data_IF_396333042554
#
_entry.id   IF_396333042554
#
_cell.length_a   1.000
_cell.length_b   1.000
_cell.length_c   1.000
_cell.angle_alpha   90.00
_cell.angle_beta   90.00
_cell.angle_gamma   90.00
#
_symmetry.space_group_name_H-M   'P 1'
#
loop_
_entity.id
_entity.type
_entity.pdbx_description
1 polymer ?
#
# COMPACT_ATOMS: atom_id res chain seq x y z
N UNK A 1 33.52 -4.46 -10.61
CA UNK A 1 32.66 -3.44 -10.07
C UNK A 1 31.11 -3.87 -9.81
N UNK A 2 31.13 -5.05 -8.35
CA UNK A 2 29.89 -5.55 -7.91
C UNK A 2 28.75 -5.05 -8.04
N UNK A 3 27.80 -5.91 -8.79
CA UNK A 3 26.42 -5.77 -9.02
C UNK A 3 26.20 -6.28 -7.30
N UNK A 4 25.61 -5.53 -6.65
CA UNK A 4 24.74 -5.52 -5.13
C UNK A 4 23.30 -5.32 -5.94
N UNK A 5 22.92 -6.45 -6.17
CA UNK A 5 21.76 -6.48 -6.84
C UNK A 5 20.89 -6.49 -5.29
N UNK A 6 20.58 -5.72 -4.61
CA UNK A 6 19.47 -5.70 -3.34
C UNK A 6 18.26 -5.60 -3.67
N UNK A 7 18.13 -7.10 -3.32
CA UNK A 7 16.50 -7.33 -3.42
C UNK A 7 15.80 -6.22 -2.63
N UNK A 8 14.44 -5.74 -3.25
CA UNK A 8 13.37 -5.10 -2.71
C UNK A 8 12.78 -5.86 -1.40
N UNK A 9 13.28 -7.47 -1.55
CA UNK A 9 12.96 -7.79 0.10
C UNK A 9 14.19 -8.68 1.05
N UNK A 10 14.84 -7.61 0.73
CA UNK A 10 16.78 -7.98 1.66
C UNK A 10 16.07 -7.70 2.87
N UNK A 11 16.47 -7.76 3.97
CA UNK A 11 16.23 -7.14 5.20
C UNK A 11 16.58 -6.23 5.52
N UNK A 12 18.08 -5.99 4.90
CA UNK A 12 18.11 -4.05 4.95
C UNK A 12 17.50 -3.26 4.19
N UNK A 13 16.70 -3.64 3.70
CA UNK A 13 15.32 -3.40 2.76
C UNK A 13 14.45 -2.33 3.49
N UNK A 14 13.57 -4.20 4.35
CA UNK A 14 12.71 -3.91 5.22
C UNK A 14 13.26 -2.66 6.62
N UNK A 15 14.72 -2.61 7.29
CA UNK A 15 14.91 -1.88 8.07
C UNK A 15 15.11 -0.34 7.60
N UNK A 16 15.54 0.11 6.27
CA UNK A 16 15.50 1.27 5.77
C UNK A 16 15.47 1.42 4.22
N UNK A 17 14.37 1.24 3.51
CA UNK A 17 13.91 1.64 1.74
C UNK A 17 14.32 2.47 1.13
N UNK A 18 14.68 3.70 2.31
CA UNK A 18 15.42 4.70 1.27
C UNK A 18 16.46 4.72 0.84
N UNK A 19 17.52 4.04 0.68
CA UNK A 19 18.86 4.16 -0.08
C UNK A 19 18.28 3.08 -1.08
N UNK A 20 17.74 2.54 -1.09
CA UNK A 20 17.18 1.61 -2.24
C UNK A 20 16.15 2.09 -3.08
N UNK A 21 15.32 3.19 -2.49
CA UNK A 21 14.75 4.08 -3.79
C UNK A 21 15.26 4.81 -4.04
N UNK A 22 16.05 5.64 -3.71
CA UNK A 22 17.04 6.81 -4.16
C UNK A 22 18.09 5.67 -5.41
N UNK A 23 18.92 4.43 -4.93
CA UNK A 23 19.83 4.07 -5.95
C UNK A 23 18.86 3.72 -7.44
N UNK A 24 17.04 3.46 -7.03
CA UNK A 24 16.53 2.63 -8.27
C UNK A 24 15.71 3.72 -9.16
N UNK A 25 15.62 4.77 -8.22
CA UNK A 25 15.40 6.42 -9.21
C UNK A 25 16.27 6.52 -10.24
N UNK A 26 17.92 6.63 -9.67
CA UNK A 26 18.68 7.20 -10.30
C UNK A 26 19.07 6.08 -11.55
N UNK A 27 19.22 4.75 -11.19
CA UNK A 27 19.96 4.13 -11.95
C UNK A 27 19.10 2.56 -12.41
N UNK A 28 17.99 2.46 -12.06
CA UNK A 28 17.18 1.58 -12.56
C UNK A 28 15.49 1.52 -12.15
N UNK A 29 15.00 2.27 -12.70
CA UNK A 29 13.92 3.16 -12.41
C UNK A 29 12.65 2.22 -12.48
N UNK A 30 12.54 0.93 -13.45
CA UNK A 30 12.04 -0.18 -13.84
C UNK A 30 12.89 -1.35 -13.16
N UNK A 31 12.85 -1.37 -12.38
CA UNK A 31 13.75 -2.75 -11.48
C UNK A 31 12.95 -3.91 -11.57
N UNK A 32 13.33 -5.14 -12.26
CA UNK A 32 13.26 -6.41 -12.54
C UNK A 32 13.65 -7.39 -11.44
N UNK A 33 12.60 -7.47 -10.54
CA UNK A 33 12.48 -8.13 -9.12
C UNK A 33 12.24 -10.03 -9.86
N UNK A 34 13.22 -10.45 -9.67
CA UNK A 34 13.50 -12.26 -10.35
C UNK A 34 12.20 -13.02 -9.08
N UNK A 35 12.77 -12.74 -7.73
CA UNK A 35 11.85 -13.33 -6.81
C UNK A 35 10.33 -13.50 -6.75
N UNK A 36 10.09 -12.53 -7.72
CA UNK A 36 8.81 -12.62 -7.86
C UNK A 36 7.68 -12.20 -9.22
N UNK A 37 8.77 -12.81 -9.86
CA UNK A 37 8.72 -12.34 -11.56
C UNK A 37 7.61 -10.48 -11.80
N UNK A 38 8.21 -9.86 -11.19
CA UNK A 38 7.55 -8.55 -11.38
C UNK A 38 8.57 -7.41 -11.44
N UNK A 39 8.05 -6.00 -11.58
CA UNK A 39 8.64 -4.83 -11.49
C UNK A 39 8.50 -4.44 -10.63
N UNK A 40 9.80 -3.54 -10.07
CA UNK A 40 9.33 -2.44 -9.28
C UNK A 40 9.74 -1.29 -9.66
N UNK A 41 8.54 0.05 -9.36
CA UNK A 41 8.86 1.37 -10.46
C UNK A 41 8.96 2.08 -9.59
N UNK A 42 9.80 2.95 -9.61
CA UNK A 42 10.40 4.12 -8.50
C UNK A 42 10.29 5.54 -8.47
N UNK A 43 10.05 5.84 -10.53
CA UNK A 43 9.90 6.91 -10.27
C UNK A 43 8.60 7.40 -10.31
N UNK A 44 8.48 8.67 -9.50
CA UNK A 44 6.55 8.98 -9.38
C UNK A 44 6.18 9.48 -10.89
N UNK A 45 6.63 10.13 -11.71
CA UNK A 45 6.04 10.42 -13.28
C UNK A 45 5.42 8.67 -13.34
N UNK A 46 6.33 7.61 -13.72
CA UNK A 46 5.70 6.29 -14.14
C UNK A 46 4.82 5.65 -13.12
N UNK A 47 4.97 6.12 -12.17
CA UNK A 47 4.04 5.21 -11.04
C UNK A 47 2.56 6.27 -10.70
N UNK A 48 2.62 7.27 -11.50
CA UNK A 48 1.62 7.93 -11.17
C UNK A 48 0.64 7.78 -12.85
N UNK A 49 1.81 7.62 -14.26
CA UNK A 49 1.02 7.32 -15.29
C UNK A 49 0.75 5.64 -15.46
N UNK A 50 1.12 4.44 -14.82
CA UNK A 50 0.58 3.39 -14.37
C UNK A 50 -0.62 3.25 -13.77
N UNK A 51 -1.10 4.29 -12.58
CA UNK A 51 -2.11 4.43 -11.96
C UNK A 51 -3.25 5.14 -12.40
N UNK A 52 -2.83 6.05 -14.11
CA UNK A 52 -3.73 6.46 -14.71
C UNK A 52 -4.39 5.75 -15.62
N UNK A 53 -3.52 4.19 -16.02
CA UNK A 53 -4.00 4.02 -17.63
C UNK A 53 -4.36 2.70 -16.97
N UNK A 54 -5.38 1.99 -16.38
CA UNK A 54 -5.89 1.09 -16.15
C UNK A 54 -6.04 0.12 -17.35
N UNK A 55 -6.34 0.43 -18.17
CA UNK A 55 -6.45 -0.39 -19.33
C UNK A 55 -5.23 -1.39 -19.98
N UNK A 56 -4.21 -0.43 -19.59
CA UNK A 56 -3.00 -1.13 -19.81
C UNK A 56 -2.12 -2.10 -18.61
N UNK A 57 -2.73 -1.09 -17.63
CA UNK A 57 -2.35 -1.56 -16.01
C UNK A 57 -3.19 -2.19 -15.20
N UNK A 58 -4.04 -2.96 -15.42
CA UNK A 58 -5.12 -3.75 -14.59
C UNK A 58 -4.54 -4.46 -13.50
N UNK A 59 -5.55 -4.26 -12.53
CA UNK A 59 -5.77 -5.36 -10.83
C UNK A 59 -5.94 -6.90 -10.86
N UNK A 60 -5.97 -7.43 -12.79
CA UNK A 60 -6.18 -8.82 -12.34
C UNK A 60 -5.49 -9.66 -11.70
N UNK A 61 -4.24 -9.63 -11.78
CA UNK A 61 -3.40 -10.08 -10.64
C UNK A 61 -4.09 -10.05 -9.02
N UNK A 62 -4.79 -9.18 -8.36
CA UNK A 62 -5.00 -9.27 -7.48
C UNK A 62 -5.82 -10.25 -7.34
N UNK A 63 -6.74 -11.38 -8.37
CA UNK A 63 -7.36 -12.36 -8.10
C UNK A 63 -6.58 -13.79 -8.06
N UNK A 64 -5.44 -13.37 -7.73
CA UNK A 64 -4.54 -14.50 -7.21
C UNK A 64 -3.54 -14.59 -6.21
N UNK A 65 -3.72 -12.96 -6.02
CA UNK A 65 -2.77 -12.58 -4.45
C UNK A 65 -3.78 -12.20 -3.30
N UNK A 66 -5.38 -11.67 -3.55
CA UNK A 66 -5.73 -11.00 -2.59
C UNK A 66 -6.90 -11.67 -2.49
N UNK A 67 -7.46 -12.26 -3.32
CA UNK A 67 -8.68 -13.18 -3.15
C UNK A 67 -8.59 -14.71 -2.47
N UNK A 68 -7.61 -15.51 -2.10
CA UNK A 68 -7.44 -16.15 -1.81
C UNK A 68 -7.46 -16.23 0.29
N UNK A 69 -6.42 -14.96 0.50
CA UNK A 69 -6.50 -14.13 1.44
C UNK A 69 -8.26 -13.71 2.27
N UNK A 70 -8.72 -13.43 1.35
CA UNK A 70 -9.90 -12.59 1.43
C UNK A 70 -11.22 -13.29 1.67
N UNK A 71 -10.93 -14.63 1.04
CA UNK A 71 -11.89 -15.46 0.75
C UNK A 71 -13.14 -15.04 -0.60
N UNK A 72 -12.84 -13.71 -1.26
CA UNK A 72 -13.75 -13.19 -1.98
C UNK A 72 -13.47 -12.28 -2.31
N UNK A 73 -13.96 -11.53 -3.87
CA UNK A 73 -13.30 -10.60 -4.70
C UNK A 73 -13.12 -9.54 -3.95
N UNK A 74 -12.00 -8.60 -3.84
CA UNK A 74 -12.26 -7.37 -3.33
C UNK A 74 -12.15 -6.27 -4.14
N UNK A 75 -12.35 -5.07 -3.80
CA UNK A 75 -12.90 -3.84 -4.26
C UNK A 75 -11.90 -3.53 -5.09
N UNK A 76 -10.85 -3.69 -4.97
CA UNK A 76 -9.07 -3.68 -5.89
C UNK A 76 -9.24 -4.13 -7.04
N UNK A 77 -9.78 -5.46 -7.13
CA UNK A 77 -10.51 -5.78 -8.53
C UNK A 77 -11.18 -5.46 -9.20
N UNK A 78 -11.87 -4.44 -8.94
CA UNK A 78 -13.04 -4.35 -9.76
C UNK A 78 -12.57 -2.95 -10.58
N UNK A 79 -13.93 -3.04 -11.82
CA UNK A 79 -13.73 -1.70 -12.50
C UNK A 79 -14.50 -0.81 -12.59
N UNK A 80 -14.21 0.38 -13.78
CA UNK A 80 -15.41 1.03 -14.31
C UNK A 80 -16.43 1.37 -13.42
N UNK A 81 -17.84 1.43 -13.50
CA UNK A 81 -19.16 1.65 -12.92
C UNK A 81 -19.39 1.04 -11.42
N UNK A 82 -18.77 -0.47 -11.65
CA UNK A 82 -19.11 -1.46 -10.19
C UNK A 82 -17.82 -0.73 -9.11
N UNK A 83 -16.91 -0.63 -9.86
CA UNK A 83 -15.58 0.05 -8.40
C UNK A 83 -16.13 1.11 -8.25
N UNK A 84 -16.72 2.45 -9.04
CA UNK A 84 -17.37 3.77 -8.32
C UNK A 84 -18.30 3.78 -7.72
N UNK A 85 -18.88 2.56 -8.16
CA UNK A 85 -20.45 2.66 -7.55
C UNK A 85 -20.69 1.98 -5.63
N UNK A 86 -19.31 1.13 -5.76
CA UNK A 86 -18.96 0.07 -4.57
C UNK A 86 -17.84 1.33 -3.66
N UNK A 87 -16.54 1.75 -4.23
CA UNK A 87 -15.78 2.90 -3.34
C UNK A 87 -17.27 4.04 -2.71
N UNK A 88 -17.81 4.01 -3.65
CA UNK A 88 -18.80 5.33 -3.42
C UNK A 88 -19.95 4.91 -1.83
N UNK A 89 -20.22 4.04 -1.83
CA UNK A 89 -20.65 3.38 -0.14
C UNK A 89 -19.99 3.17 0.40
N UNK A 90 -18.85 2.48 0.33
CA UNK A 90 -18.17 2.32 1.31
C UNK A 90 -17.40 4.09 2.21
N UNK A 91 -17.15 4.47 1.16
CA UNK A 91 -16.55 5.73 1.69
C UNK A 91 -17.47 7.16 2.24
N UNK A 92 -19.05 6.50 2.39
CA UNK A 92 -20.24 7.35 2.98
C UNK A 92 -19.73 7.05 4.02
N UNK A 93 -19.37 5.65 4.69
CA UNK A 93 -19.92 4.78 6.17
C UNK A 93 -18.57 5.26 7.08
N UNK A 94 -16.99 5.76 5.64
CA UNK A 94 -16.14 5.96 6.88
C UNK A 94 -15.57 7.34 6.81
N UNK A 95 -16.36 7.91 6.01
CA UNK A 95 -16.16 9.97 6.04
C UNK A 95 -17.02 10.65 6.53
N UNK A 96 -16.74 12.03 6.44
CA UNK A 96 -17.73 13.28 7.26
C UNK A 96 -18.47 12.70 8.79
N UNK A 97 -19.73 13.09 8.71
CA UNK A 97 -19.97 12.56 10.41
C UNK A 97 -19.89 11.25 10.78
N UNK A 98 -19.81 10.31 10.54
CA UNK A 98 -19.02 9.03 10.84
C UNK A 98 -17.68 9.15 11.77
N UNK A 99 -16.96 9.95 10.62
CA UNK A 99 -15.51 10.04 11.05
C UNK A 99 -15.41 10.90 12.42
N UNK A 100 -16.10 12.02 12.02
CA UNK A 100 -16.17 13.12 13.52
C UNK A 100 -17.01 12.10 14.90
N UNK A 101 -17.85 11.32 14.00
CA UNK A 101 -18.46 10.79 15.41
C UNK A 101 -17.18 9.73 16.60
N UNK A 102 -16.43 8.94 15.48
CA UNK A 102 -15.30 8.43 15.62
C UNK A 102 -14.43 8.78 16.15
N UNK A 103 -13.71 10.08 15.70
CA UNK A 103 -12.62 10.63 15.78
C UNK A 103 -12.28 10.79 18.32
N UNK A 104 -13.26 11.37 18.99
CA UNK A 104 -13.65 11.59 20.11
C UNK A 104 -13.24 10.20 20.82
N UNK A 105 -13.65 8.83 19.99
CA UNK A 105 -13.75 7.64 20.53
C UNK A 105 -11.81 6.85 20.38
N UNK A 106 -11.22 7.57 19.36
CA UNK A 106 -10.05 6.94 18.93
C UNK A 106 -9.10 7.65 19.98
N UNK A 107 -9.26 8.72 20.31
CA UNK A 107 -8.49 9.49 21.00
C UNK A 107 -8.32 9.18 22.26
N UNK A 108 -10.09 8.81 23.10
CA UNK A 108 -9.74 8.60 24.48
C UNK A 108 -9.26 6.74 24.41
N UNK A 109 -9.06 5.87 23.15
CA UNK A 109 -9.30 4.76 23.62
C UNK A 109 -7.35 4.70 23.57
N UNK A 110 -6.44 5.87 22.64
CA UNK A 110 -5.21 5.74 22.05
C UNK A 110 -5.02 6.66 23.54
N UNK A 111 -4.89 7.54 24.65
CA UNK A 111 -5.02 8.22 25.27
C UNK A 111 -5.12 6.59 26.78
N UNK A 112 -5.78 6.14 26.91
CA UNK A 112 -6.05 4.82 27.52
C UNK A 112 -4.72 4.08 27.42
N UNK A 113 -4.43 3.48 26.30
CA UNK A 113 -3.34 2.80 25.83
C UNK A 113 -2.19 3.49 26.51
N UNK A 114 -1.96 4.79 26.12
CA UNK A 114 -0.60 5.74 26.28
C UNK A 114 -0.66 5.36 27.58
N UNK A 115 -1.52 5.67 28.91
CA UNK A 115 -1.30 6.38 29.97
C UNK A 115 -1.27 4.51 30.83
N UNK A 116 -1.79 3.98 30.39
CA UNK A 116 -1.62 2.34 30.86
C UNK A 116 0.14 2.06 30.89
N UNK A 117 0.99 2.72 29.94
CA UNK A 117 2.22 2.22 29.87
C UNK A 117 3.21 3.34 30.31
N UNK A 118 2.54 4.33 30.36
CA UNK A 118 3.10 5.59 31.08
C UNK A 118 3.09 5.17 32.89
N UNK A 119 2.36 5.07 33.30
CA UNK A 119 1.84 4.61 34.75
C UNK A 119 2.49 3.42 35.22
N UNK A 120 2.88 2.49 34.37
CA UNK A 120 3.71 1.46 34.78
C UNK A 120 5.22 1.36 34.64
N UNK A 121 5.72 2.89 34.38
CA UNK A 121 7.11 2.80 34.21
C UNK A 121 7.49 4.20 35.82
N UNK A 122 6.47 4.12 36.42
CA UNK A 122 6.62 4.17 38.19
C UNK A 122 7.23 3.75 38.75
#
# INVERSE_FOLDING_TARGET
>A
MLKVYNSIFDQAYEIDPIPYFNFLRKHDPVHYEESIDAYFVSKYKDVKYILKNNDIFNTKTLAKRAEPVMKDRVLAQMSGQEHKSKKKAILKGMTGKYLENLMPILEKRTNDIINKHIEKKK
#
